data_IF_267877001899
#
_entry.id   IF_267877001899
#
_cell.length_a   1.000
_cell.length_b   1.000
_cell.length_c   1.000
_cell.angle_alpha   90.00
_cell.angle_beta   90.00
_cell.angle_gamma   90.00
#
_symmetry.space_group_name_H-M   'P 1'
#
loop_
_entity.id
_entity.type
_entity.pdbx_description
1 polymer ?
#
# COMPACT_ATOMS: atom_id res chain seq x y z
N UNK A 1 39.89 -36.05 -6.58
CA UNK A 1 38.60 -35.71 -7.66
C UNK A 1 37.23 -35.93 -6.55
N UNK A 2 37.09 -34.58 -6.27
CA UNK A 2 36.05 -33.77 -6.84
C UNK A 2 34.93 -34.08 -7.34
N UNK A 3 34.16 -33.25 -5.98
CA UNK A 3 32.90 -32.71 -6.71
C UNK A 3 31.79 -32.11 -5.09
N UNK A 4 32.40 -31.15 -3.99
CA UNK A 4 32.01 -30.41 -3.84
C UNK A 4 31.16 -29.23 -4.27
N UNK A 5 30.43 -29.13 -5.02
CA UNK A 5 29.51 -28.40 -6.16
C UNK A 5 28.61 -27.74 -4.97
N UNK A 6 28.51 -26.50 -5.01
CA UNK A 6 28.22 -25.32 -4.39
C UNK A 6 26.73 -25.44 -3.95
N UNK A 7 26.82 -25.35 -3.09
CA UNK A 7 25.26 -24.33 -2.28
C UNK A 7 25.47 -23.46 -2.90
N UNK A 8 24.67 -22.83 -3.76
CA UNK A 8 24.38 -21.75 -4.37
C UNK A 8 24.20 -21.01 -2.85
N UNK A 9 25.00 -19.97 -2.89
CA UNK A 9 24.97 -19.13 -1.84
C UNK A 9 24.51 -18.10 -2.57
N UNK A 10 22.86 -17.94 -2.42
CA UNK A 10 21.99 -16.89 -2.63
C UNK A 10 22.89 -15.48 -1.90
N UNK A 11 23.04 -14.36 -2.28
CA UNK A 11 23.61 -13.41 -2.17
C UNK A 11 22.74 -12.81 -0.92
N UNK A 12 22.88 -12.86 0.67
CA UNK A 12 22.82 -12.27 1.62
C UNK A 12 22.67 -11.09 1.51
N UNK A 13 21.88 -10.61 0.71
CA UNK A 13 22.10 -8.82 0.73
C UNK A 13 22.01 -8.23 2.33
N UNK A 14 22.93 -7.62 2.99
CA UNK A 14 22.94 -7.43 4.30
C UNK A 14 21.54 -6.79 4.45
N UNK A 15 20.91 -7.20 5.78
CA UNK A 15 19.58 -6.39 6.07
C UNK A 15 19.78 -4.97 6.70
N UNK A 16 20.89 -4.56 6.56
CA UNK A 16 21.56 -2.87 6.72
C UNK A 16 20.97 -2.12 5.89
N UNK A 17 21.43 -2.47 4.50
CA UNK A 17 21.16 -1.73 3.09
C UNK A 17 19.11 -1.86 2.63
N UNK A 18 18.98 -2.69 3.36
CA UNK A 18 17.55 -3.18 2.99
C UNK A 18 16.64 -2.02 4.35
N UNK A 19 17.09 -2.17 5.67
CA UNK A 19 16.86 -0.71 6.41
C UNK A 19 16.36 -0.03 6.01
N UNK A 20 17.35 0.82 5.36
CA UNK A 20 17.52 2.70 5.16
C UNK A 20 16.79 3.05 4.14
N UNK A 21 16.64 2.45 3.19
CA UNK A 21 16.08 2.61 1.72
C UNK A 21 14.77 2.33 2.25
N UNK A 22 14.18 1.32 2.59
CA UNK A 22 13.21 1.58 2.70
C UNK A 22 11.90 2.15 3.72
N UNK A 23 12.71 2.88 4.51
CA UNK A 23 12.32 3.68 5.64
C UNK A 23 12.45 5.19 5.05
N UNK A 24 13.52 5.45 4.34
CA UNK A 24 13.67 6.87 3.48
C UNK A 24 12.39 6.87 2.01
N UNK A 25 12.20 5.99 1.60
CA UNK A 25 10.89 5.89 0.77
C UNK A 25 9.62 5.63 1.44
N UNK A 26 9.23 5.22 2.79
CA UNK A 26 8.76 5.68 3.56
C UNK A 26 8.22 7.13 3.86
N UNK A 27 9.28 7.57 4.47
CA UNK A 27 9.19 8.97 4.64
C UNK A 27 8.94 10.40 3.52
N UNK A 28 9.47 9.61 2.18
CA UNK A 28 9.26 10.26 0.95
C UNK A 28 7.98 10.41 0.58
N UNK A 29 7.12 9.24 0.57
CA UNK A 29 5.55 9.16 0.57
C UNK A 29 4.55 9.59 1.30
N UNK A 30 4.83 9.69 2.34
CA UNK A 30 4.64 10.69 3.34
C UNK A 30 4.99 12.07 3.69
N UNK A 31 5.94 12.45 2.58
CA UNK A 31 6.24 13.91 2.60
C UNK A 31 5.51 15.00 1.64
N UNK A 32 4.87 13.71 0.42
CA UNK A 32 4.09 14.53 -0.71
C UNK A 32 2.53 15.31 0.19
N UNK A 33 2.23 14.14 0.76
CA UNK A 33 0.70 15.19 1.44
C UNK A 33 1.37 15.60 2.45
N UNK A 34 2.10 16.15 3.40
CA UNK A 34 2.41 16.76 4.03
C UNK A 34 2.90 18.27 3.63
N UNK A 35 3.95 18.23 2.23
CA UNK A 35 3.94 19.75 1.74
C UNK A 35 2.58 19.71 0.74
N UNK A 36 1.90 18.99 0.72
CA UNK A 36 0.39 19.15 0.32
C UNK A 36 -0.15 20.23 0.73
N UNK A 37 -0.36 19.76 2.13
CA UNK A 37 -0.81 20.90 3.33
C UNK A 37 -0.31 21.66 3.70
N UNK A 38 0.93 21.91 3.77
CA UNK A 38 2.13 23.30 3.77
C UNK A 38 2.29 24.27 3.20
N UNK A 39 2.00 23.86 1.71
CA UNK A 39 2.64 24.69 0.31
C UNK A 39 1.06 25.28 0.20
N UNK A 40 -0.10 23.83 -0.26
CA UNK A 40 -0.87 24.25 -1.32
C UNK A 40 -2.38 24.15 -0.81
N UNK A 41 -2.27 24.50 0.67
CA UNK A 41 -3.29 24.02 1.45
C UNK A 41 -4.35 22.98 1.41
N UNK A 42 -3.94 21.79 1.36
CA UNK A 42 -4.64 20.71 1.48
C UNK A 42 -5.42 20.52 2.45
N UNK A 43 -6.62 20.56 2.29
CA UNK A 43 -7.54 19.95 3.13
C UNK A 43 -7.72 18.44 3.51
N UNK A 44 -8.60 18.15 4.50
CA UNK A 44 -9.00 16.73 5.01
C UNK A 44 -9.37 16.22 3.73
N UNK A 45 -10.49 16.84 2.77
CA UNK A 45 -11.24 15.62 2.26
C UNK A 45 -10.08 15.26 0.99
N UNK A 46 -9.71 16.67 0.10
CA UNK A 46 -8.27 15.94 -0.24
C UNK A 46 -6.99 15.01 0.18
N UNK A 47 -6.88 15.31 1.18
CA UNK A 47 -5.35 14.09 1.89
C UNK A 47 -6.72 12.45 1.98
N UNK A 48 -7.81 12.61 2.80
CA UNK A 48 -9.16 11.40 2.44
C UNK A 48 -8.92 10.84 1.11
N UNK A 49 -9.53 11.65 -0.16
CA UNK A 49 -9.32 11.31 -1.06
C UNK A 49 -7.82 10.41 -1.59
N UNK A 50 -7.21 11.45 -1.38
CA UNK A 50 -5.36 10.57 -1.60
C UNK A 50 -5.13 9.32 -1.22
N UNK A 51 -5.39 9.20 0.16
CA UNK A 51 -5.07 8.00 0.82
C UNK A 51 -6.11 6.85 0.28
N UNK A 52 -7.04 7.26 0.18
CA UNK A 52 -8.37 6.33 -0.14
C UNK A 52 -7.54 5.83 -1.92
N UNK A 53 -7.13 6.82 -2.63
CA UNK A 53 -6.68 6.57 -4.31
C UNK A 53 -5.17 5.58 -4.15
N UNK A 54 -4.26 5.90 -3.07
CA UNK A 54 -3.58 5.22 -2.35
C UNK A 54 -3.51 3.81 -2.62
N UNK A 55 -4.56 3.32 -2.01
CA UNK A 55 -5.09 1.84 -1.98
C UNK A 55 -5.09 1.43 -3.08
N UNK A 56 -5.91 2.27 -3.86
CA UNK A 56 -6.06 1.73 -5.55
C UNK A 56 -4.74 1.22 -6.35
N UNK A 57 -3.69 2.23 -5.96
CA UNK A 57 -2.12 2.19 -6.49
C UNK A 57 -1.86 0.89 -6.00
N UNK A 58 -1.90 0.96 -4.11
CA UNK A 58 -1.23 -0.70 -3.81
C UNK A 58 -2.03 -2.08 -4.15
N UNK A 59 -3.60 -1.71 -4.51
CA UNK A 59 -4.43 -2.84 -4.68
C UNK A 59 -3.37 -3.26 -6.33
N UNK A 60 -3.70 -2.43 -7.17
CA UNK A 60 -2.75 -2.37 -8.54
C UNK A 60 -1.31 -2.95 -8.97
N UNK A 61 -0.68 -2.76 -7.64
CA UNK A 61 0.61 -3.31 -7.78
C UNK A 61 0.79 -4.68 -7.41
N UNK A 62 -0.30 -5.19 -6.07
CA UNK A 62 -0.01 -6.29 -5.48
C UNK A 62 -0.99 -6.96 -6.58
N UNK A 63 -1.32 -7.08 -7.50
CA UNK A 63 -1.97 -7.64 -8.64
C UNK A 63 -0.69 -7.90 -9.58
N UNK A 64 0.21 -6.67 -10.05
CA UNK A 64 1.15 -7.17 -10.98
C UNK A 64 2.07 -7.96 -10.19
N UNK A 65 2.00 -8.12 -8.05
CA UNK A 65 3.04 -8.94 -7.92
C UNK A 65 2.46 -10.72 -7.44
N UNK A 66 1.04 -10.93 -7.89
CA UNK A 66 0.85 -11.60 -7.96
C UNK A 66 0.88 -12.64 -8.77
N UNK A 67 1.04 -11.59 -9.99
CA UNK A 67 1.37 -11.98 -11.50
C UNK A 67 2.83 -12.30 -11.71
N UNK A 68 3.64 -11.38 -11.06
CA UNK A 68 4.44 -11.97 -11.05
C UNK A 68 5.16 -13.08 -10.52
N UNK A 69 4.20 -13.58 -9.28
CA UNK A 69 4.79 -14.72 -8.51
C UNK A 69 4.74 -16.39 -8.97
N UNK A 70 6.26 -16.40 -8.86
CA UNK A 70 6.82 -18.16 -9.75
C UNK A 70 6.44 -19.19 -8.71
N UNK A 71 5.45 -19.71 -8.63
CA UNK A 71 5.45 -20.85 -7.46
C UNK A 71 5.98 -22.54 -7.96
N UNK A 72 6.72 -22.74 -7.12
CA UNK A 72 7.36 -24.14 -7.76
C UNK A 72 5.95 -25.63 -7.78
N UNK A 73 4.97 -24.95 -7.36
CA UNK A 73 3.55 -25.84 -7.26
C UNK A 73 2.41 -26.06 -8.11
N UNK A 74 2.23 -26.75 -9.09
CA UNK A 74 1.43 -26.51 -10.31
C UNK A 74 -0.01 -26.35 -10.35
N UNK A 75 -0.37 -26.63 -8.53
CA UNK A 75 -1.41 -26.37 -8.40
C UNK A 75 -1.56 -24.64 -7.93
N UNK A 76 -0.82 -24.10 -7.44
CA UNK A 76 -0.58 -22.72 -7.15
C UNK A 76 -0.64 -22.24 -8.50
N UNK A 77 0.29 -22.46 -9.76
CA UNK A 77 -0.27 -21.74 -11.05
C UNK A 77 -1.73 -21.62 -11.25
N UNK A 78 -1.99 -23.27 -11.52
CA UNK A 78 -3.93 -23.16 -11.89
C UNK A 78 -4.88 -22.46 -10.70
N UNK A 79 -4.18 -21.87 -9.44
CA UNK A 79 -5.21 -21.33 -8.32
C UNK A 79 -5.00 -19.46 -8.27
N UNK A 80 -3.94 -19.61 -9.13
CA UNK A 80 -3.99 -18.03 -9.53
C UNK A 80 -5.00 -17.39 -10.53
N UNK A 81 -5.22 -18.59 -11.47
CA UNK A 81 -6.50 -18.05 -12.50
C UNK A 81 -7.60 -18.21 -11.79
N UNK A 82 -7.88 -18.33 -10.15
CA UNK A 82 -9.08 -17.70 -9.36
C UNK A 82 -8.95 -16.72 -8.21
N UNK A 83 -7.20 -17.10 -8.09
CA UNK A 83 -6.93 -15.66 -7.01
C UNK A 83 -7.13 -14.35 -6.89
N UNK A 84 -6.28 -14.11 -8.37
CA UNK A 84 -6.12 -12.74 -8.88
C UNK A 84 -7.46 -11.73 -8.87
N UNK A 85 -8.57 -12.93 -9.92
CA UNK A 85 -9.93 -12.08 -10.08
C UNK A 85 -10.30 -12.14 -9.15
N UNK A 86 -10.96 -13.11 -8.02
CA UNK A 86 -11.24 -12.97 -6.66
C UNK A 86 -10.34 -11.80 -6.12
N UNK A 87 -9.40 -11.28 -5.73
CA UNK A 87 -8.99 -10.13 -5.08
C UNK A 87 -9.05 -8.87 -5.67
N UNK A 88 -9.28 -8.76 -7.01
CA UNK A 88 -9.88 -7.70 -7.96
C UNK A 88 -10.92 -7.68 -7.39
N UNK A 89 -12.02 -8.56 -7.45
CA UNK A 89 -13.39 -8.08 -7.11
C UNK A 89 -13.38 -8.09 -5.55
N UNK A 90 -13.21 -8.56 -4.79
CA UNK A 90 -13.42 -8.44 -3.42
C UNK A 90 -12.37 -7.33 -2.83
N UNK A 91 -11.36 -6.94 -3.18
CA UNK A 91 -10.40 -5.52 -2.92
C UNK A 91 -11.12 -4.48 -3.61
N UNK A 92 -11.82 -4.72 -4.72
CA UNK A 92 -12.30 -3.67 -5.82
C UNK A 92 -13.69 -3.20 -4.42
N UNK A 93 -14.60 -3.93 -4.20
CA UNK A 93 -16.02 -3.77 -3.51
C UNK A 93 -15.37 -2.96 -2.32
N UNK A 94 -14.65 -3.39 -1.22
CA UNK A 94 -13.91 -2.80 -0.57
C UNK A 94 -13.71 -1.48 -0.63
N UNK A 95 -13.03 -1.15 -1.40
CA UNK A 95 -12.32 -0.20 -1.81
C UNK A 95 -12.99 0.81 -2.48
N UNK A 96 -13.79 0.30 -3.13
CA UNK A 96 -15.22 1.87 -3.87
C UNK A 96 -16.02 1.34 -2.73
N UNK A 97 -16.81 1.00 -1.23
CA UNK A 97 -17.24 0.86 -0.37
C UNK A 97 -16.73 2.07 0.54
N UNK A 98 -15.59 1.83 0.85
CA UNK A 98 -14.92 2.97 1.59
C UNK A 98 -14.56 4.38 0.87
N UNK A 99 -14.81 4.55 -0.46
CA UNK A 99 -14.14 5.58 -0.92
C UNK A 99 -15.77 6.41 -1.28
N UNK A 100 -17.20 5.77 -1.32
CA UNK A 100 -18.24 6.11 -0.94
C UNK A 100 -18.41 7.15 0.43
N UNK A 101 -17.71 6.12 1.20
CA UNK A 101 -17.60 6.69 2.94
C UNK A 101 -16.75 7.84 3.14
N UNK A 102 -15.97 8.08 1.70
CA UNK A 102 -14.92 9.18 2.01
C UNK A 102 -15.68 10.23 1.72
N UNK A 103 -16.10 10.03 0.09
CA UNK A 103 -16.89 11.33 -0.44
C UNK A 103 -17.97 11.63 0.17
N UNK A 104 -18.54 10.69 0.94
CA UNK A 104 -19.89 11.24 1.76
C UNK A 104 -19.43 12.00 3.06
N UNK A 105 -18.32 11.33 3.50
CA UNK A 105 -18.25 12.60 5.53
C UNK A 105 -17.19 13.99 4.81
N UNK A 106 -16.94 13.01 4.03
CA UNK A 106 -15.21 14.73 3.85
C UNK A 106 -15.02 15.48 2.57
N UNK A 107 -16.28 15.03 1.48
CA UNK A 107 -15.92 15.66 0.08
C UNK A 107 -17.83 16.56 0.14
N UNK A 108 -18.22 16.90 1.37
CA UNK A 108 -19.99 17.93 0.92
C UNK A 108 -20.56 16.90 0.47
N UNK A 109 -20.88 16.06 0.76
CA UNK A 109 -21.91 14.79 0.46
C UNK A 109 -22.62 14.55 -0.67
N UNK A 110 -21.64 15.20 -1.78
CA UNK A 110 -22.02 14.71 -3.34
C UNK A 110 -21.88 13.42 -3.99
N UNK A 111 -22.31 12.43 -3.63
CA UNK A 111 -22.09 11.41 -4.30
C UNK A 111 -22.28 11.77 -5.89
N UNK A 112 -21.69 10.70 -6.70
CA UNK A 112 -21.74 10.65 -7.78
C UNK A 112 -23.28 10.38 -8.42
N UNK A 113 -24.21 11.10 -8.68
CA UNK A 113 -25.56 10.98 -9.51
C UNK A 113 -25.37 9.90 -10.02
N UNK A 114 -24.59 9.04 -10.55
CA UNK A 114 -24.91 7.75 -11.26
C UNK A 114 -23.23 7.29 -10.96
N UNK A 115 -23.16 6.16 -10.26
CA UNK A 115 -21.98 5.38 -10.55
C UNK A 115 -22.47 3.83 -11.51
N UNK A 116 -22.18 4.37 -13.16
CA UNK A 116 -22.59 3.13 -13.54
C UNK A 116 -21.44 2.00 -13.11
N UNK A 117 -20.08 2.76 -13.81
CA UNK A 117 -18.82 1.67 -13.61
C UNK A 117 -17.63 1.99 -11.99
N UNK A 118 -16.99 1.31 -11.48
CA UNK A 118 -16.00 0.62 -10.58
C UNK A 118 -14.88 2.05 -10.53
N UNK A 119 -14.68 2.76 -12.34
CA UNK A 119 -13.76 3.61 -12.31
C UNK A 119 -14.64 5.15 -11.97
N UNK A 120 -15.51 5.45 -12.04
CA UNK A 120 -16.42 7.08 -12.01
C UNK A 120 -16.62 7.54 -10.43
N UNK A 121 -15.76 6.27 -9.87
CA UNK A 121 -15.44 6.99 -7.96
C UNK A 121 -14.04 7.97 -8.37
N UNK A 122 -13.37 7.35 -8.89
CA UNK A 122 -11.99 8.17 -9.05
C UNK A 122 -12.13 9.03 -10.24
N UNK A 123 -12.71 9.13 -11.07
CA UNK A 123 -13.07 10.05 -12.24
C UNK A 123 -13.95 11.38 -11.19
N UNK A 124 -14.78 10.91 -9.98
CA UNK A 124 -15.35 11.83 -9.21
C UNK A 124 -14.24 12.39 -8.88
N UNK A 125 -13.64 12.33 -7.76
CA UNK A 125 -12.24 12.70 -6.99
C UNK A 125 -11.37 13.83 -7.92
N UNK A 126 -11.26 12.67 -8.93
CA UNK A 126 -10.08 13.54 -10.01
C UNK A 126 -10.62 15.06 -10.26
N UNK A 127 -12.05 15.17 -10.64
CA UNK A 127 -12.61 16.08 -10.68
C UNK A 127 -13.02 17.50 -9.54
N UNK A 128 -13.31 16.19 -8.32
CA UNK A 128 -12.91 17.45 -7.29
C UNK A 128 -12.12 17.91 -7.23
N UNK A 129 -10.90 17.30 -7.29
CA UNK A 129 -9.26 17.62 -7.03
C UNK A 129 -8.29 17.46 -7.74
N UNK A 130 -8.27 18.52 -9.19
CA UNK A 130 -7.72 18.33 -10.02
C UNK A 130 -5.74 18.26 -9.81
N UNK A 131 -5.50 18.19 -8.62
CA UNK A 131 -4.11 18.09 -7.99
C UNK A 131 -4.19 16.22 -7.36
N UNK A 132 -4.83 15.80 -7.64
CA UNK A 132 -5.31 14.68 -7.00
C UNK A 132 -3.72 13.32 -7.96
N UNK A 133 -4.01 13.35 -9.30
CA UNK A 133 -3.37 12.87 -10.11
C UNK A 133 -2.04 12.72 -9.99
N UNK A 134 -1.55 14.00 -10.10
CA UNK A 134 0.11 14.06 -9.88
C UNK A 134 0.46 14.07 -8.56
N UNK A 135 -0.07 14.03 -6.96
CA UNK A 135 0.04 13.60 -5.95
C UNK A 135 0.17 11.99 -5.90
N UNK A 136 -1.31 11.66 -6.68
CA UNK A 136 -0.93 9.87 -6.66
C UNK A 136 -0.12 9.81 -7.12
N UNK A 137 0.60 9.98 -8.44
CA UNK A 137 1.50 9.75 -9.47
C UNK A 137 2.90 9.62 -8.36
N UNK A 138 3.02 11.20 -7.81
CA UNK A 138 4.37 10.72 -6.80
C UNK A 138 4.65 10.10 -5.64
N UNK A 139 3.38 9.30 -5.22
CA UNK A 139 3.44 8.20 -4.40
C UNK A 139 3.39 6.92 -5.06
N UNK A 140 2.86 6.68 -5.80
CA UNK A 140 2.67 5.58 -7.19
C UNK A 140 4.26 5.15 -7.38
N UNK A 141 4.67 6.05 -7.90
CA UNK A 141 6.32 6.08 -8.02
C UNK A 141 7.08 5.55 -6.55
N UNK A 142 6.99 6.12 -6.01
CA UNK A 142 7.51 5.31 -4.33
C UNK A 142 7.19 4.57 -4.18
N UNK A 143 6.12 3.66 -4.51
CA UNK A 143 5.84 2.32 -4.12
C UNK A 143 6.20 1.42 -4.53
N UNK A 144 6.25 1.97 -6.56
CA UNK A 144 7.09 1.17 -7.35
C UNK A 144 8.29 1.05 -7.37
N UNK A 145 9.23 1.98 -6.72
CA UNK A 145 10.62 1.61 -6.47
C UNK A 145 10.88 1.01 -5.17
N UNK A 146 10.04 1.18 -4.53
CA UNK A 146 9.99 0.00 -3.07
C UNK A 146 9.42 -1.46 -3.59
N UNK A 147 8.71 -1.67 -4.68
CA UNK A 147 7.95 -2.74 -4.90
C UNK A 147 9.47 -3.68 -6.01
N UNK A 148 10.06 -2.06 -6.85
CA UNK A 148 11.47 -3.39 -7.88
C UNK A 148 12.60 -3.06 -6.77
N UNK A 149 12.50 -2.48 -5.56
CA UNK A 149 13.94 -2.96 -4.82
C UNK A 149 13.94 -3.81 -4.00
N UNK A 150 12.12 -4.06 -3.58
CA UNK A 150 12.17 -5.16 -2.42
C UNK A 150 11.76 -6.98 -3.09
N UNK A 151 10.83 -6.72 -4.00
CA UNK A 151 10.43 -7.83 -4.50
C UNK A 151 11.01 -8.21 -6.09
N UNK A 152 11.58 -7.41 -6.57
CA UNK A 152 11.97 -8.21 -8.15
C UNK A 152 13.53 -7.98 -8.14
N UNK A 153 14.19 -7.11 -7.76
CA UNK A 153 15.62 -6.93 -7.35
C UNK A 153 16.13 -8.30 -6.80
N UNK A 154 15.39 -8.13 -5.72
CA UNK A 154 15.91 -9.80 -4.49
C UNK A 154 15.51 -11.18 -5.12
N UNK A 155 14.84 -11.04 -6.33
CA UNK A 155 14.00 -12.42 -6.90
C UNK A 155 12.90 -13.03 -5.80
N UNK A 156 12.60 -12.06 -4.91
CA UNK A 156 11.34 -12.71 -3.89
C UNK A 156 10.00 -13.40 -4.25
N UNK A 157 9.77 -12.95 -5.87
CA UNK A 157 8.89 -13.10 -6.62
C UNK A 157 8.56 -14.65 -6.89
N UNK A 158 10.09 -15.54 -6.49
CA UNK A 158 10.41 -17.16 -6.81
C UNK A 158 10.02 -17.68 -5.51
N UNK A 159 10.08 -17.16 -4.71
CA UNK A 159 10.07 -17.78 -3.22
C UNK A 159 8.69 -17.62 -2.30
N UNK A 160 7.47 -16.70 -2.98
CA UNK A 160 6.37 -16.05 -2.55
C UNK A 160 5.59 -16.70 -2.54
N UNK A 161 4.35 -17.25 -1.85
CA UNK A 161 3.33 -17.64 -1.51
C UNK A 161 2.37 -17.00 -2.00
N UNK A 162 1.37 -16.93 -3.34
CA UNK A 162 0.52 -16.09 -3.80
C UNK A 162 -0.78 -16.05 -2.69
N UNK A 163 -0.87 -16.85 -1.68
CA UNK A 163 -1.91 -16.65 -1.05
C UNK A 163 -1.58 -15.52 -0.02
N UNK A 164 -0.20 -15.36 0.38
CA UNK A 164 0.32 -14.52 1.25
C UNK A 164 -0.15 -13.21 0.81
N UNK A 165 0.13 -12.71 -0.50
CA UNK A 165 0.05 -11.67 -1.23
C UNK A 165 -1.21 -11.16 -1.79
N UNK A 166 -2.62 -12.19 -1.21
CA UNK A 166 -3.43 -11.69 -1.27
C UNK A 166 -4.16 -11.43 -0.21
N UNK A 167 -3.94 -11.48 1.35
CA UNK A 167 -3.75 -11.06 2.35
C UNK A 167 -2.95 -9.51 2.84
N UNK A 168 -2.21 -9.54 1.99
CA UNK A 168 -0.91 -8.82 2.83
C UNK A 168 -1.54 -7.25 2.08
N UNK A 169 -2.48 -6.82 1.62
CA UNK A 169 -2.29 -5.16 1.57
C UNK A 169 -3.65 -4.89 2.83
N UNK A 170 -4.29 -6.26 3.43
CA UNK A 170 -5.42 -5.63 4.15
C UNK A 170 -5.16 -5.31 5.61
N UNK A 171 -3.95 -6.01 6.14
CA UNK A 171 -3.73 -5.38 7.58
C UNK A 171 -3.19 -3.24 7.01
N UNK A 172 -2.73 -3.13 6.69
CA UNK A 172 -2.58 -2.07 6.34
C UNK A 172 -3.71 -1.48 5.88
N UNK A 173 -4.39 -1.25 5.05
CA UNK A 173 -5.99 -0.62 4.68
C UNK A 173 -6.42 -0.97 6.40
N UNK A 174 -6.72 -1.72 6.89
CA UNK A 174 -7.58 -1.44 8.37
C UNK A 174 -6.91 -0.52 9.54
N UNK A 175 -5.86 -0.58 9.46
CA UNK A 175 -4.67 0.11 10.24
C UNK A 175 -5.06 1.65 9.94
N UNK A 176 -4.87 1.97 8.51
CA UNK A 176 -4.74 3.17 8.01
C UNK A 176 -6.48 4.02 8.01
N UNK A 177 -7.18 2.87 7.90
CA UNK A 177 -9.14 3.26 7.78
C UNK A 177 -9.32 3.67 9.43
N UNK A 178 -9.10 2.72 10.06
CA UNK A 178 -9.05 3.39 11.28
C UNK A 178 -8.57 4.61 11.37
N UNK A 179 -7.66 4.89 11.61
CA UNK A 179 -6.92 5.79 12.23
C UNK A 179 -7.42 7.04 11.38
N UNK A 180 -7.36 7.13 10.10
CA UNK A 180 -7.54 8.29 8.98
C UNK A 180 -8.92 8.56 9.20
N UNK A 181 -10.02 7.87 9.55
CA UNK A 181 -11.39 7.51 9.71
C UNK A 181 -11.49 8.58 10.93
N UNK A 182 -11.10 7.88 11.85
CA UNK A 182 -10.92 8.79 13.49
C UNK A 182 -10.52 10.02 13.39
N UNK A 183 -9.52 10.17 12.95
CA UNK A 183 -8.50 11.57 12.53
C UNK A 183 -9.07 12.44 11.64
N UNK A 184 -9.56 11.94 10.37
CA UNK A 184 -10.11 12.78 9.65
C UNK A 184 -11.44 13.88 10.45
N UNK A 185 -12.18 12.65 11.26
CA UNK A 185 -13.66 13.41 12.01
C UNK A 185 -13.06 14.42 12.81
N UNK A 186 -12.09 13.79 13.83
CA UNK A 186 -11.15 14.58 14.70
C UNK A 186 -10.55 15.96 13.94
N UNK A 187 -10.12 16.17 13.32
CA UNK A 187 -9.58 17.23 12.57
C UNK A 187 -10.85 18.09 12.14
N UNK A 188 -11.41 17.55 11.03
CA UNK A 188 -13.21 18.11 10.66
C UNK A 188 -13.77 18.82 11.75
N UNK A 189 -14.11 17.72 12.82
CA UNK A 189 -14.60 18.43 13.99
C UNK A 189 -13.98 20.00 14.59
N UNK A 190 -12.89 19.99 15.07
CA UNK A 190 -11.95 21.08 15.34
C UNK A 190 -11.89 22.28 14.20
N UNK A 191 -12.58 22.16 12.88
CA UNK A 191 -12.34 23.35 11.73
C UNK A 191 -11.26 23.32 11.01
N UNK A 192 -10.68 22.16 10.72
CA UNK A 192 -9.91 21.92 9.83
C UNK A 192 -8.18 22.97 10.30
N UNK A 193 -7.88 22.86 11.33
CA UNK A 193 -6.74 23.49 12.13
C UNK A 193 -5.30 23.34 11.30
N UNK A 194 -4.67 23.68 10.71
CA UNK A 194 -3.09 23.49 10.00
C UNK A 194 -2.81 22.21 10.99
N UNK A 195 -2.60 23.01 12.37
CA UNK A 195 -1.99 21.69 13.20
C UNK A 195 -2.11 20.40 13.44
N UNK A 196 -3.82 20.48 13.43
CA UNK A 196 -4.43 19.20 13.15
C UNK A 196 -4.08 18.07 12.54
N UNK A 197 -4.12 19.02 11.19
CA UNK A 197 -3.28 18.22 9.90
C UNK A 197 -2.20 17.48 9.97
N UNK A 198 -1.40 18.34 9.98
CA UNK A 198 -0.28 17.82 10.46
C UNK A 198 0.19 16.83 11.39
N UNK A 199 -0.57 16.63 12.81
CA UNK A 199 -0.63 15.72 13.69
C UNK A 199 -1.28 14.57 13.03
N UNK A 200 -1.84 14.18 12.13
CA UNK A 200 -2.99 13.41 11.55
C UNK A 200 -1.85 12.86 10.30
N UNK A 201 -0.90 13.61 9.95
CA UNK A 201 -0.14 13.52 8.66
C UNK A 201 0.92 12.39 9.62
N UNK A 202 1.80 13.31 10.70
CA UNK A 202 2.84 12.64 11.49
C UNK A 202 2.34 11.59 11.95
N UNK A 203 1.28 10.98 12.61
CA UNK A 203 0.67 9.85 12.95
C UNK A 203 0.23 8.88 11.94
N UNK A 204 -0.13 8.60 11.08
CA UNK A 204 0.18 8.18 9.71
C UNK A 204 1.33 7.95 9.34
N UNK A 205 2.20 8.92 9.65
CA UNK A 205 3.86 8.50 9.04
C UNK A 205 4.72 7.62 9.98
N UNK A 206 3.95 7.75 11.19
CA UNK A 206 4.48 7.16 12.31
C UNK A 206 3.92 5.38 12.31
N UNK A 207 2.62 5.28 11.72
CA UNK A 207 2.11 4.36 11.43
C UNK A 207 2.93 3.04 9.99
N UNK A 208 3.25 3.99 9.31
CA UNK A 208 3.27 3.40 7.97
C UNK A 208 5.23 2.75 8.45
N UNK A 209 5.72 3.89 9.29
CA UNK A 209 7.47 3.01 9.39
C UNK A 209 6.96 2.23 10.53
N UNK A 210 6.18 2.09 11.48
CA UNK A 210 6.08 1.14 12.53
C UNK A 210 5.87 0.05 11.54
N UNK A 211 4.85 -0.22 10.75
CA UNK A 211 4.57 -1.36 9.47
C UNK A 211 5.28 -1.70 8.84
N UNK A 212 6.19 -0.70 8.12
CA UNK A 212 7.63 -1.28 7.78
C UNK A 212 8.31 -2.14 8.65
N UNK A 213 8.49 -1.61 9.53
CA UNK A 213 9.57 -2.02 10.72
C UNK A 213 9.32 -3.08 11.41
N UNK A 214 7.97 -3.66 11.56
CA UNK A 214 7.19 -4.61 12.28
C UNK A 214 6.40 -5.48 11.30
N UNK A 215 6.41 -5.11 9.80
CA UNK A 215 5.21 -5.56 9.07
C UNK A 215 6.11 -6.73 8.16
N UNK A 216 7.61 -6.83 8.28
CA UNK A 216 8.58 -7.28 7.32
C UNK A 216 8.28 -8.43 5.64
N UNK A 217 8.66 -8.40 4.76
CA UNK A 217 8.07 -8.80 3.82
C UNK A 217 7.67 -10.53 4.18
N UNK A 218 7.18 -10.96 3.80
CA UNK A 218 6.84 -12.13 4.15
C UNK A 218 8.03 -13.03 3.77
N UNK A 219 8.73 -12.95 3.03
CA UNK A 219 9.72 -13.94 2.54
C UNK A 219 11.22 -13.44 3.52
N UNK A 220 10.87 -12.85 4.52
CA UNK A 220 12.15 -12.83 5.34
C UNK A 220 11.45 -13.21 6.75
N UNK A 221 10.01 -13.05 7.17
CA UNK A 221 9.84 -14.06 8.42
C UNK A 221 9.69 -15.41 7.93
N UNK A 222 9.38 -15.81 7.09
CA UNK A 222 9.09 -17.25 6.94
C UNK A 222 10.96 -18.29 6.68
N UNK A 223 11.71 -17.31 6.32
CA UNK A 223 13.34 -17.84 6.56
C UNK A 223 13.97 -17.50 7.84
N UNK A 224 13.53 -16.65 8.95
CA UNK A 224 13.57 -16.20 10.06
C UNK A 224 13.16 -17.43 11.15
N UNK A 225 11.93 -18.34 10.79
CA UNK A 225 10.75 -18.91 11.70
C UNK A 225 11.55 -20.55 11.02
N UNK A 226 11.48 -21.03 9.77
CA UNK A 226 12.38 -22.32 8.89
C UNK A 226 13.86 -22.29 9.93
N UNK A 227 14.63 -21.42 10.11
CA UNK A 227 15.68 -21.15 11.07
C UNK A 227 15.34 -21.35 12.35
N UNK A 228 14.43 -21.25 13.01
CA UNK A 228 13.92 -21.23 14.33
C UNK A 228 13.43 -22.68 14.74
N UNK A 229 12.93 -23.19 13.60
CA UNK A 229 12.43 -24.62 13.55
C UNK A 229 13.41 -25.75 13.31
N UNK A 230 14.50 -25.79 12.87
CA UNK A 230 16.01 -26.03 12.44
C UNK A 230 16.57 -26.85 14.06
N UNK A 231 16.13 -26.89 15.16
CA UNK A 231 16.73 -27.49 16.00
C UNK A 231 15.90 -28.56 16.70
#
# INVERSE_FOLDING_TARGET
MSATAGRDEVPRLEPFARGRLGGVLTVLANAIPLFGVLLWGWDVGFLMALFWAENLVLGGINVGRMLAADPANVFYWAFKLFLIPFFCVHFGMFTAGHGLFVMQLFTGGGGPDDLEMPWDLLSSFVALYPALPAALAGIALVHLVHTWADFISTGAYRRVNPMALMFQPYSRIVVLHVTLIFGGFAVEALGEPLAALVVLLALKTAIDLGLWVFGGTPGAKDSALAKRLQV
#
